data_IF_171704187232
#
_entry.id   IF_171704187232
#
_cell.length_a   1.000
_cell.length_b   1.000
_cell.length_c   1.000
_cell.angle_alpha   90.00
_cell.angle_beta   90.00
_cell.angle_gamma   90.00
#
_symmetry.space_group_name_H-M   'P 1'
#
loop_
_entity.id
_entity.type
_entity.pdbx_description
1 polymer ?
#
# COMPACT_ATOMS: atom_id res chain seq x y z
N UNK A 1 24.58 33.83 -4.98
CA UNK A 1 23.78 32.39 -5.14
C UNK A 1 23.00 32.01 -4.31
N UNK A 2 21.94 32.31 -4.27
CA UNK A 2 21.02 31.54 -3.44
C UNK A 2 20.77 29.80 -3.57
N UNK A 3 21.42 29.54 -2.34
CA UNK A 3 20.88 28.12 -2.32
C UNK A 3 19.41 27.54 -2.32
N UNK A 4 19.46 26.36 -3.46
CA UNK A 4 18.28 26.04 -3.85
C UNK A 4 18.05 25.24 -2.70
N UNK A 5 16.80 25.02 -1.86
CA UNK A 5 15.91 24.62 -0.55
C UNK A 5 15.55 23.23 -1.18
N UNK A 6 15.87 22.57 -0.93
CA UNK A 6 15.43 21.09 -0.96
C UNK A 6 14.04 21.04 -0.30
N UNK A 7 12.49 20.49 -1.23
CA UNK A 7 11.52 20.42 -0.49
C UNK A 7 11.56 19.34 0.39
N UNK A 8 11.83 19.30 1.37
CA UNK A 8 11.09 18.45 2.15
C UNK A 8 10.08 17.37 2.33
N UNK A 9 9.78 16.50 1.60
CA UNK A 9 8.52 15.59 1.89
C UNK A 9 7.93 15.23 3.21
N UNK A 10 7.56 16.45 3.69
CA UNK A 10 6.23 16.31 4.56
C UNK A 10 6.08 15.31 4.60
N UNK A 11 5.80 14.22 5.95
CA UNK A 11 5.80 13.41 6.05
C UNK A 11 5.79 11.42 6.19
N UNK A 12 7.01 11.56 6.32
CA UNK A 12 7.85 10.10 6.14
C UNK A 12 8.57 10.25 7.48
N UNK A 13 7.98 9.37 8.31
CA UNK A 13 8.79 9.49 10.14
C UNK A 13 9.53 7.40 9.58
N UNK A 14 10.47 7.97 10.70
CA UNK A 14 11.75 6.57 10.25
C UNK A 14 10.86 5.49 10.95
N UNK A 15 10.87 4.65 10.08
CA UNK A 15 10.26 2.84 10.26
C UNK A 15 10.99 2.38 11.28
N UNK A 16 10.42 2.33 12.54
CA UNK A 16 10.86 1.54 13.81
C UNK A 16 10.57 0.05 13.70
N UNK A 17 11.33 -1.00 13.45
CA UNK A 17 11.17 -2.14 13.88
C UNK A 17 10.36 -2.55 15.15
N UNK A 18 9.68 -3.15 14.93
CA UNK A 18 8.79 -4.16 16.32
C UNK A 18 9.27 -5.09 16.11
N UNK A 19 9.87 -5.84 17.42
CA UNK A 19 10.46 -7.29 16.99
C UNK A 19 9.05 -7.98 18.00
N UNK A 20 8.14 -8.93 17.12
CA UNK A 20 7.39 -9.65 18.02
C UNK A 20 7.89 -11.26 18.38
N UNK A 21 7.81 -11.31 19.30
CA UNK A 21 7.85 -12.69 20.42
C UNK A 21 7.10 -13.95 19.81
N UNK A 22 6.91 -14.24 18.78
CA UNK A 22 5.88 -15.58 18.68
C UNK A 22 6.18 -15.63 16.93
N UNK A 23 6.75 -16.64 16.38
CA UNK A 23 6.61 -17.47 14.89
C UNK A 23 6.06 -16.55 14.10
N UNK A 24 5.87 -15.54 14.46
CA UNK A 24 5.46 -14.46 12.86
C UNK A 24 6.48 -13.88 12.24
N UNK A 25 6.37 -13.41 10.72
CA UNK A 25 7.22 -12.60 10.68
C UNK A 25 7.05 -11.50 11.15
N UNK A 26 8.65 -10.92 11.26
CA UNK A 26 8.75 -9.29 11.88
C UNK A 26 8.23 -8.54 11.12
N UNK A 27 7.38 -7.07 11.84
CA UNK A 27 6.61 -6.67 11.41
C UNK A 27 7.65 -5.01 11.49
N UNK A 28 7.57 -3.94 10.29
CA UNK A 28 7.91 -2.70 10.84
C UNK A 28 6.74 -1.76 10.82
N UNK A 29 6.63 -0.53 11.81
CA UNK A 29 6.14 0.40 11.59
C UNK A 29 6.04 2.13 10.73
N UNK A 30 5.65 2.60 9.93
CA UNK A 30 5.68 3.81 9.52
C UNK A 30 4.43 4.55 9.36
N UNK A 31 4.53 5.63 9.09
CA UNK A 31 3.43 7.02 9.09
C UNK A 31 3.24 7.38 7.74
N UNK A 32 2.47 7.26 7.09
CA UNK A 32 1.99 7.98 5.39
C UNK A 32 0.82 8.67 5.78
N UNK A 33 1.05 9.52 5.12
CA UNK A 33 -0.05 11.11 5.05
C UNK A 33 -0.92 11.13 6.52
N UNK A 34 -0.48 10.79 7.66
CA UNK A 34 -0.69 10.72 8.94
C UNK A 34 -1.58 9.38 9.30
N UNK A 35 -1.81 8.31 8.63
CA UNK A 35 -1.90 7.10 8.79
C UNK A 35 -0.88 6.04 9.43
N UNK A 36 -1.02 5.26 10.24
CA UNK A 36 0.02 4.66 10.74
C UNK A 36 0.13 2.78 9.91
N UNK A 37 1.12 2.85 9.31
CA UNK A 37 1.55 1.48 8.82
C UNK A 37 2.01 0.19 10.09
N UNK A 38 1.44 -0.94 9.79
CA UNK A 38 2.36 -1.87 10.31
C UNK A 38 2.38 -2.91 9.43
N UNK A 39 3.63 -2.86 8.52
CA UNK A 39 3.58 -4.34 7.94
C UNK A 39 4.88 -5.61 7.51
N UNK A 40 5.04 -6.29 6.94
CA UNK A 40 5.82 -7.23 7.34
C UNK A 40 7.24 -6.40 6.49
N UNK A 41 8.23 -7.07 7.49
CA UNK A 41 9.29 -6.38 7.49
C UNK A 41 10.27 -6.19 6.33
N UNK A 42 10.00 -7.37 5.19
CA UNK A 42 10.19 -7.46 3.63
C UNK A 42 10.01 -5.64 2.51
N UNK A 43 8.99 -5.45 3.31
CA UNK A 43 8.18 -4.09 3.01
C UNK A 43 8.98 -2.67 3.02
N UNK A 44 9.35 -2.63 2.47
CA UNK A 44 10.42 -0.67 3.02
C UNK A 44 9.86 -0.09 1.91
N UNK A 45 9.12 0.97 2.84
CA UNK A 45 8.85 2.42 2.36
C UNK A 45 9.29 3.07 0.96
N UNK A 46 8.92 3.53 0.07
CA UNK A 46 9.27 4.32 -1.27
C UNK A 46 8.42 5.76 -0.94
N UNK A 47 7.39 5.63 -0.91
CA UNK A 47 6.69 7.38 -0.84
C UNK A 47 5.32 7.03 -0.88
N UNK A 48 4.49 8.01 -0.56
CA UNK A 48 3.17 7.98 -1.03
C UNK A 48 2.69 7.81 -1.86
N UNK A 49 1.50 7.29 -2.11
CA UNK A 49 1.19 7.19 -3.56
C UNK A 49 -0.36 8.12 -3.42
N UNK A 50 -1.35 7.68 -2.28
CA UNK A 50 -2.79 9.05 -2.43
C UNK A 50 -3.31 8.62 -1.47
N UNK A 51 -4.12 9.08 -0.88
CA UNK A 51 -5.13 9.13 0.21
C UNK A 51 -6.40 8.94 -0.20
N UNK A 52 -7.53 8.41 -0.12
CA UNK A 52 -9.26 8.24 -0.84
C UNK A 52 -9.91 8.10 0.17
N UNK A 53 -11.33 7.92 -0.23
CA UNK A 53 -12.61 7.49 0.60
C UNK A 53 -12.07 6.17 1.44
N UNK A 54 -11.51 5.07 0.81
CA UNK A 54 -11.13 3.75 1.01
C UNK A 54 -9.34 3.33 1.41
N UNK A 55 -9.39 4.48 1.89
CA UNK A 55 -7.76 3.79 2.99
C UNK A 55 -6.51 4.90 1.65
N UNK A 56 -5.60 4.48 2.33
CA UNK A 56 -4.57 4.90 2.01
C UNK A 56 -3.38 4.04 1.44
N UNK A 57 -2.73 4.47 0.31
CA UNK A 57 -1.94 3.72 -0.66
C UNK A 57 -0.10 4.37 -0.54
N UNK A 58 0.29 3.30 -0.17
CA UNK A 58 2.15 3.26 -0.50
C UNK A 58 2.78 3.13 -1.61
N UNK A 59 3.77 3.30 -1.87
CA UNK A 59 4.20 2.30 -2.82
C UNK A 59 5.88 1.75 -1.90
N UNK A 60 5.63 0.48 -2.06
CA UNK A 60 7.11 -0.22 -0.95
C UNK A 60 8.00 -0.88 -1.99
N UNK A 61 8.85 -1.16 -1.26
CA UNK A 61 9.77 -2.37 -2.02
C UNK A 61 9.95 -3.65 -1.44
N UNK A 62 9.37 -4.55 -2.01
CA UNK A 62 9.83 -6.08 -1.06
C UNK A 62 11.06 -6.44 -1.86
N UNK A 63 11.79 -6.41 -0.53
CA UNK A 63 13.45 -6.84 -0.22
C UNK A 63 13.48 -8.25 -1.11
N UNK A 64 12.88 -9.43 -0.77
CA UNK A 64 13.18 -10.76 -1.25
C UNK A 64 12.81 -10.77 -2.59
N UNK A 65 12.03 -9.96 -3.40
CA UNK A 65 12.10 -10.27 -4.57
C UNK A 65 12.91 -9.03 -5.47
N UNK A 66 13.03 -7.69 -4.71
CA UNK A 66 13.23 -6.43 -4.97
C UNK A 66 12.28 -5.76 -6.33
N UNK A 67 10.86 -6.12 -6.24
CA UNK A 67 9.83 -5.97 -7.32
C UNK A 67 9.29 -4.28 -6.30
N UNK A 68 8.73 -3.64 -6.96
CA UNK A 68 7.92 -2.40 -6.48
C UNK A 68 6.86 -2.60 -6.35
N UNK A 69 6.25 -2.68 -5.62
CA UNK A 69 4.26 -2.89 -4.86
C UNK A 69 4.02 -1.64 -4.31
N UNK A 70 2.35 -1.65 -4.47
CA UNK A 70 1.36 -0.90 -3.83
C UNK A 70 0.70 -1.64 -2.24
N UNK A 71 0.79 -0.80 -1.34
CA UNK A 71 0.65 -1.25 0.00
C UNK A 71 -0.87 0.01 -0.09
N UNK A 72 -2.24 -0.17 -0.01
CA UNK A 72 -3.12 -0.32 0.40
C UNK A 72 -3.81 -0.49 1.78
N UNK A 73 -3.56 0.38 2.92
CA UNK A 73 -4.35 0.02 3.87
C UNK A 73 -5.84 0.61 3.81
N UNK A 74 -6.89 -0.83 4.30
CA UNK A 74 -8.15 -0.25 4.54
C UNK A 74 -8.21 0.07 6.29
N UNK A 75 -8.45 1.20 6.71
CA UNK A 75 -8.44 1.27 7.81
C UNK A 75 -9.84 0.76 8.42
N UNK A 76 -10.65 0.31 9.55
CA UNK A 76 -11.84 0.19 10.04
C UNK A 76 -12.60 -1.11 8.80
N UNK A 77 -11.54 -1.86 8.09
CA UNK A 77 -12.32 -2.44 7.01
C UNK A 77 -13.28 -3.48 7.62
N UNK A 78 -13.97 -3.92 9.30
CA UNK A 78 -14.27 -5.07 9.04
C UNK A 78 -15.57 -4.31 10.22
N UNK A 79 -15.09 -3.07 10.73
CA UNK A 79 -16.11 -2.52 11.89
C UNK A 79 -17.63 -2.62 11.24
N UNK A 80 -17.85 -2.16 9.91
CA UNK A 80 -19.35 -1.95 9.57
C UNK A 80 -19.46 -3.31 8.25
N UNK A 81 -20.73 -4.01 8.33
CA UNK A 81 -20.70 -5.07 7.68
C UNK A 81 -20.76 -5.17 6.29
N UNK A 82 -21.31 -3.70 6.14
CA UNK A 82 -21.62 -3.57 3.98
C UNK A 82 -19.89 -3.47 4.20
N UNK A 83 -18.86 -2.84 4.72
CA UNK A 83 -17.59 -2.26 4.66
C UNK A 83 -17.02 -3.79 4.48
N UNK A 84 -16.96 -4.56 5.32
CA UNK A 84 -16.38 -5.82 5.47
C UNK A 84 -16.88 -6.44 4.02
N UNK A 85 -18.14 -6.59 3.66
CA UNK A 85 -18.50 -7.74 2.80
C UNK A 85 -18.01 -6.94 1.49
N UNK A 86 -17.86 -5.01 1.01
CA UNK A 86 -16.93 -4.97 0.06
C UNK A 86 -15.24 -4.97 -0.01
N UNK A 87 -15.19 -5.10 1.09
CA UNK A 87 -13.35 -5.47 0.94
C UNK A 87 -13.43 -6.74 0.42
N UNK A 88 -14.06 -7.30 1.46
CA UNK A 88 -13.89 -9.26 1.04
C UNK A 88 -14.05 -9.46 -0.41
N UNK A 89 -15.39 -8.76 -1.22
CA UNK A 89 -15.33 -8.78 -2.71
C UNK A 89 -14.46 -8.25 -3.46
N UNK A 90 -13.62 -7.19 -2.99
CA UNK A 90 -12.48 -6.95 -3.93
C UNK A 90 -11.60 -8.02 -4.02
N UNK A 91 -11.01 -8.22 -2.59
CA UNK A 91 -9.79 -9.49 -2.12
C UNK A 91 -10.41 -10.52 -3.43
N UNK A 92 -11.33 -11.39 -2.91
CA UNK A 92 -12.15 -12.36 -4.19
C UNK A 92 -12.04 -12.32 -5.25
N UNK A 93 -11.99 -11.35 -5.60
CA UNK A 93 -12.05 -10.81 -7.67
C UNK A 93 -11.07 -10.93 -7.49
N UNK A 94 -9.91 -10.05 -7.07
CA UNK A 94 -8.54 -9.97 -7.61
C UNK A 94 -7.75 -11.26 -7.24
N UNK A 95 -8.39 -12.34 -6.31
CA UNK A 95 -7.77 -13.51 -6.08
C UNK A 95 -7.91 -14.21 -7.26
N UNK A 96 -9.42 -14.17 -7.88
CA UNK A 96 -10.24 -14.89 -8.90
C UNK A 96 -9.75 -14.48 -10.74
N UNK A 97 -9.05 -12.99 -10.91
CA UNK A 97 -9.25 -12.59 -11.65
C UNK A 97 -7.48 -12.30 -12.21
N UNK A 98 -6.92 -12.63 -12.72
CA UNK A 98 -6.11 -12.95 -13.69
C UNK A 98 -5.88 -12.72 -15.24
N UNK A 99 -5.61 -11.60 -15.19
CA UNK A 99 -5.85 -11.04 -16.70
C UNK A 99 -4.91 -9.77 -16.46
N UNK A 100 -4.20 -9.55 -17.70
CA UNK A 100 -3.28 -8.14 -18.13
C UNK A 100 -3.36 -6.65 -17.79
N UNK A 101 -4.99 -6.82 -18.05
CA UNK A 101 -6.00 -5.36 -17.71
C UNK A 101 -6.69 -5.37 -16.42
N UNK A 102 -5.80 -6.70 -15.71
CA UNK A 102 -6.44 -6.22 -13.87
C UNK A 102 -5.19 -6.47 -12.87
N UNK A 103 -5.40 -5.47 -12.41
CA UNK A 103 -4.44 -5.41 -11.28
C UNK A 103 -3.98 -6.79 -10.75
N UNK A 104 -2.44 -7.21 -10.52
CA UNK A 104 -2.59 -7.97 -9.96
C UNK A 104 -2.51 -8.36 -8.16
N UNK A 105 -2.89 -8.85 -7.76
CA UNK A 105 -3.01 -9.16 -6.38
C UNK A 105 -1.62 -9.76 -5.91
N UNK A 106 -1.12 -9.36 -5.23
CA UNK A 106 0.35 -9.95 -4.89
C UNK A 106 0.09 -10.74 -3.13
N UNK A 107 0.03 -10.06 -2.84
CA UNK A 107 -0.17 -10.78 -1.21
C UNK A 107 -1.57 -10.25 -0.18
N UNK A 108 -2.19 -10.36 0.90
CA UNK A 108 -2.57 -10.06 1.58
C UNK A 108 -1.95 -10.24 3.28
N UNK A 109 -1.47 -9.54 4.06
CA UNK A 109 -0.63 -9.36 4.72
C UNK A 109 -1.88 -10.14 6.18
N UNK A 110 -1.24 -10.92 6.52
CA UNK A 110 -2.26 -11.44 7.66
C UNK A 110 -1.95 -10.81 8.90
N UNK A 111 -3.46 -10.67 9.85
CA UNK A 111 -3.56 -9.62 11.01
C UNK A 111 -2.07 -9.80 11.77
N UNK A 112 -2.43 -9.36 12.75
CA UNK A 112 -1.31 -9.56 14.00
C UNK A 112 -2.02 -10.42 14.78
N UNK A 113 -3.34 -10.06 15.12
CA UNK A 113 -3.95 -10.81 16.11
C UNK A 113 -5.37 -11.38 15.26
N UNK A 114 -5.98 -12.37 14.77
CA UNK A 114 -7.26 -12.72 14.04
C UNK A 114 -8.41 -12.48 14.39
N UNK A 115 -8.67 -12.10 16.40
CA UNK A 115 -9.69 -12.26 17.06
C UNK A 115 -9.74 -10.58 17.17
N UNK A 116 -8.76 -9.24 16.32
CA UNK A 116 -8.82 -7.84 17.30
C UNK A 116 -8.53 -7.09 15.64
N UNK A 117 -7.94 -7.51 14.70
CA UNK A 117 -7.77 -6.87 13.90
C UNK A 117 -9.43 -6.23 13.11
N UNK A 118 -9.08 -4.41 12.76
CA UNK A 118 -10.01 -4.25 12.17
C UNK A 118 -9.40 -3.68 10.46
N UNK A 119 -8.03 -3.22 10.42
CA UNK A 119 -7.43 -3.12 9.07
C UNK A 119 -7.17 -4.22 8.74
N UNK A 120 -7.18 -3.93 7.05
CA UNK A 120 -6.72 -4.97 6.73
C UNK A 120 -5.73 -4.52 5.24
N UNK A 121 -5.04 -5.17 4.92
CA UNK A 121 -3.68 -4.62 4.18
C UNK A 121 -3.44 -5.27 2.49
N UNK A 122 -3.89 -4.86 1.57
CA UNK A 122 -3.87 -5.39 0.27
C UNK A 122 -2.32 -5.12 -0.29
N UNK A 123 -1.76 -6.40 -0.93
CA UNK A 123 -0.45 -5.42 -1.42
C UNK A 123 -1.10 -5.98 -3.02
N UNK A 124 -0.44 -5.06 -3.95
CA UNK A 124 -0.51 -5.37 -4.87
C UNK A 124 0.18 -4.84 -6.20
N UNK A 125 0.04 -5.28 -7.50
CA UNK A 125 1.32 -4.45 -8.38
C UNK A 125 1.38 -3.23 -7.89
N UNK A 126 2.39 -2.15 -8.45
CA UNK A 126 2.55 -0.84 -8.76
C UNK A 126 2.15 -0.53 -9.53
N UNK A 127 0.84 0.05 -10.00
CA UNK A 127 1.01 0.81 -11.61
C UNK A 127 1.86 2.47 -11.84
N UNK A 128 2.70 2.53 -12.77
CA UNK A 128 3.64 3.80 -13.04
C UNK A 128 2.89 4.51 -12.67
N UNK A 129 1.25 4.54 -13.37
CA UNK A 129 0.83 6.18 -13.03
C UNK A 129 -1.05 5.86 -13.14
N UNK A 130 -1.42 6.98 -13.10
CA UNK A 130 -3.21 6.58 -13.03
C UNK A 130 -3.66 7.24 -14.38
N UNK A 131 -5.16 6.64 -14.30
CA UNK A 131 -5.87 7.31 -15.89
C UNK A 131 -5.98 9.09 -15.89
N UNK A 132 -5.69 9.75 -14.43
CA UNK A 132 -6.20 11.15 -14.42
C UNK A 132 -4.94 11.76 -15.14
N UNK A 133 -3.47 11.21 -14.90
CA UNK A 133 -2.30 11.62 -15.14
C UNK A 133 -1.98 11.48 -16.53
N UNK A 134 -2.82 10.01 -16.93
CA UNK A 134 -2.52 9.70 -18.26
C UNK A 134 -3.45 10.71 -19.20
N UNK A 135 -4.65 11.19 -18.37
CA UNK A 135 -5.55 12.11 -19.61
C UNK A 135 -4.64 13.86 -20.12
N UNK A 136 -4.22 14.12 -18.70
CA UNK A 136 -4.14 15.01 -17.97
C UNK A 136 -2.37 15.34 -17.72
N UNK A 137 -1.22 14.45 -18.23
CA UNK A 137 0.01 15.00 -18.30
C UNK A 137 0.38 14.24 -19.81
N UNK A 138 1.13 15.26 -20.59
CA UNK A 138 1.31 15.78 -21.77
C UNK A 138 2.20 13.91 -22.23
N UNK A 139 2.69 13.43 -21.33
CA UNK A 139 3.72 12.21 -20.80
C UNK A 139 2.56 10.84 -21.65
N UNK A 140 1.49 10.90 -21.88
CA UNK A 140 1.21 9.41 -22.41
C UNK A 140 1.01 9.43 -24.12
N UNK A 141 1.12 10.53 -24.72
CA UNK A 141 1.80 10.73 -26.41
C UNK A 141 2.82 10.36 -27.09
N UNK A 142 3.71 9.50 -26.29
CA UNK A 142 4.84 9.14 -26.94
C UNK A 142 4.77 7.32 -26.84
N UNK A 143 3.99 6.74 -27.59
CA UNK A 143 4.61 5.33 -27.71
C UNK A 143 3.18 4.88 -29.23
N UNK A 144 4.26 5.58 -30.29
CA UNK A 144 4.18 4.93 -31.26
C UNK A 144 5.42 4.32 -31.78
#
# INVERSE_FOLDING_TARGET
MPSRAAATSAGIVDAIPVATSSGREPTKTFVVRGTRFEVADKYTLIKAVGKGAYGVVCSCRDVETGRKVAVKKVEDAIVDATDAKRTLREIKLLRFLNHENIIALVDIQPPAAYDKFTDVYEITELMDTDLHQCVFSSRCTSHT
#
